data_IF_820375240163
#
_entry.id   IF_820375240163
#
_cell.length_a   1.000
_cell.length_b   1.000
_cell.length_c   1.000
_cell.angle_alpha   90.00
_cell.angle_beta   90.00
_cell.angle_gamma   90.00
#
_symmetry.space_group_name_H-M   'P 1'
#
loop_
_entity.id
_entity.type
_entity.pdbx_description
1 polymer ?
#
# COMPACT_ATOMS: atom_id res chain seq x y z
N UNK A 1 20.10 -0.69 24.74
CA UNK A 1 19.04 0.53 23.52
C UNK A 1 17.81 0.63 23.75
N UNK A 2 17.08 -0.33 24.79
CA UNK A 2 15.50 0.09 24.90
C UNK A 2 14.62 -0.06 23.16
N UNK A 3 15.14 -0.35 22.46
CA UNK A 3 14.51 -0.94 21.39
C UNK A 3 13.37 -2.61 21.27
N UNK A 4 13.72 -2.95 22.37
CA UNK A 4 13.32 -4.64 22.55
C UNK A 4 11.68 -4.31 23.10
N UNK A 5 10.92 -4.71 22.33
CA UNK A 5 9.51 -4.94 22.89
C UNK A 5 9.03 -5.45 23.01
N UNK A 6 8.38 -6.09 24.15
CA UNK A 6 7.64 -7.33 25.04
C UNK A 6 5.78 -7.76 24.52
N UNK A 7 6.17 -8.52 23.38
CA UNK A 7 4.36 -8.44 22.48
C UNK A 7 3.54 -9.46 23.65
N UNK A 8 2.41 -8.54 23.18
CA UNK A 8 1.18 -8.88 24.16
C UNK A 8 0.12 -9.99 23.46
N UNK A 9 -0.08 -10.94 23.65
CA UNK A 9 -0.24 -12.21 22.92
C UNK A 9 -1.80 -11.82 23.53
N UNK A 10 -2.93 -12.01 21.87
CA UNK A 10 -4.59 -11.58 22.37
C UNK A 10 -4.44 -12.97 22.33
N UNK A 11 -5.76 -13.39 22.94
CA UNK A 11 -6.17 -14.67 23.04
C UNK A 11 -7.72 -14.74 22.19
N UNK A 12 -8.67 -13.82 22.27
CA UNK A 12 -9.48 -13.37 20.87
C UNK A 12 -9.75 -13.11 19.43
N UNK A 13 -10.64 -13.40 19.52
CA UNK A 13 -10.12 -12.22 17.72
C UNK A 13 -10.34 -11.09 17.67
N UNK A 14 -9.87 -9.97 16.66
CA UNK A 14 -9.55 -8.79 16.86
C UNK A 14 -10.97 -8.36 16.93
N UNK A 15 -11.18 -7.28 17.40
CA UNK A 15 -12.60 -6.32 17.79
C UNK A 15 -11.73 -5.09 18.93
N UNK A 16 -12.83 -4.11 19.09
CA UNK A 16 -12.80 -3.05 19.90
C UNK A 16 -11.71 -3.53 21.00
N UNK A 17 -12.64 -4.43 21.94
CA UNK A 17 -12.31 -5.03 22.80
C UNK A 17 -11.52 -6.34 22.56
N UNK A 18 -9.94 -6.85 23.09
CA UNK A 18 -9.86 -8.10 22.93
C UNK A 18 -9.23 -8.29 24.20
N UNK A 19 -9.46 -9.51 24.80
CA UNK A 19 -8.90 -10.00 25.43
C UNK A 19 -6.67 -10.24 25.50
N UNK A 20 -6.48 -10.43 26.85
CA UNK A 20 -4.63 -10.95 26.98
C UNK A 20 -5.07 -11.88 27.33
N UNK A 21 -3.61 -12.90 27.18
CA UNK A 21 -2.79 -14.00 27.83
C UNK A 21 -3.01 -14.02 29.48
N UNK A 22 -2.99 -12.95 29.85
CA UNK A 22 -2.80 -12.55 31.71
C UNK A 22 -4.40 -12.24 31.97
N UNK A 23 -5.49 -12.75 31.20
CA UNK A 23 -6.86 -12.80 31.62
C UNK A 23 -7.22 -11.04 31.31
N UNK A 24 -6.60 -10.08 31.28
CA UNK A 24 -6.75 -8.78 31.40
C UNK A 24 -7.94 -8.11 30.01
N UNK A 25 -8.69 -7.70 29.39
CA UNK A 25 -9.19 -7.07 28.36
C UNK A 25 -9.07 -5.55 28.51
N UNK A 26 -8.72 -5.04 26.96
CA UNK A 26 -7.76 -3.98 26.72
C UNK A 26 -8.67 -3.55 25.30
N UNK A 27 -8.91 -2.57 25.53
CA UNK A 27 -9.07 -1.61 24.21
C UNK A 27 -8.16 -1.26 23.03
N UNK A 28 -8.26 -1.90 22.16
CA UNK A 28 -7.50 -1.83 21.21
C UNK A 28 -8.10 -0.85 20.10
N UNK A 29 -6.75 0.27 20.11
CA UNK A 29 -6.64 1.87 19.40
C UNK A 29 -6.06 1.41 18.17
N UNK A 30 -5.37 0.67 18.08
CA UNK A 30 -3.98 -0.19 17.17
C UNK A 30 -3.93 -0.72 16.05
N UNK A 31 -5.36 -1.32 15.82
CA UNK A 31 -5.42 -2.17 14.90
C UNK A 31 -5.72 -1.66 13.43
N UNK A 32 -5.48 -2.29 12.30
CA UNK A 32 -5.87 -1.92 11.02
C UNK A 32 -6.75 -2.66 10.39
N UNK A 33 -7.98 -2.87 11.56
CA UNK A 33 -9.11 -2.67 11.58
C UNK A 33 -10.45 -1.48 11.27
N UNK A 34 -10.27 -0.74 10.69
CA UNK A 34 -10.97 0.40 10.77
C UNK A 34 -12.32 0.34 10.46
N UNK A 35 -12.70 -0.85 9.74
CA UNK A 35 -14.08 -1.09 9.09
C UNK A 35 -15.25 -2.32 10.16
N UNK A 36 -13.63 -2.55 11.25
CA UNK A 36 -14.40 -3.92 12.06
C UNK A 36 -15.04 -5.19 11.16
N UNK A 37 -13.94 -5.23 10.04
CA UNK A 37 -14.40 -6.61 9.26
C UNK A 37 -13.64 -7.78 9.74
N UNK A 38 -12.65 -7.62 10.41
CA UNK A 38 -11.41 -8.93 10.81
C UNK A 38 -12.46 -10.08 11.03
N UNK A 39 -13.36 -9.94 11.82
CA UNK A 39 -14.33 -10.61 12.88
C UNK A 39 -15.42 -10.77 12.16
N UNK A 40 -15.76 -10.52 10.80
CA UNK A 40 -16.89 -10.25 10.18
C UNK A 40 -18.02 -11.61 9.92
N UNK A 41 -18.84 -12.02 10.20
CA UNK A 41 -19.83 -13.37 10.18
C UNK A 41 -19.46 -13.55 8.96
N UNK A 42 -19.99 -12.75 7.89
CA UNK A 42 -20.32 -12.98 6.75
C UNK A 42 -18.99 -13.59 5.57
N UNK A 43 -17.69 -12.35 6.41
CA UNK A 43 -16.46 -12.57 5.56
C UNK A 43 -16.02 -14.16 6.45
N UNK A 44 -15.90 -14.37 7.27
CA UNK A 44 -15.24 -15.69 7.76
C UNK A 44 -16.45 -16.92 6.87
N UNK A 45 -17.48 -16.58 6.84
CA UNK A 45 -18.05 -17.94 5.94
C UNK A 45 -17.75 -17.82 4.25
N UNK A 46 -17.68 -16.58 3.22
CA UNK A 46 -17.07 -16.39 2.24
C UNK A 46 -16.02 -16.84 2.16
N UNK A 47 -14.93 -17.00 3.25
CA UNK A 47 -13.48 -17.31 3.60
C UNK A 47 -13.59 -18.93 3.36
N UNK A 48 -14.30 -19.98 4.25
CA UNK A 48 -14.55 -21.14 4.29
C UNK A 48 -15.23 -21.77 3.30
N UNK A 49 -16.50 -21.29 2.76
CA UNK A 49 -16.66 -21.48 1.32
C UNK A 49 -15.90 -21.29 -0.20
N UNK A 50 -14.74 -20.44 0.34
CA UNK A 50 -13.69 -20.74 -0.50
C UNK A 50 -12.37 -21.24 -0.34
N UNK A 51 -12.06 -21.58 0.59
CA UNK A 51 -11.76 -22.90 0.53
C UNK A 51 -11.99 -24.63 0.48
N UNK A 52 -13.45 -24.05 0.47
CA UNK A 52 -13.90 -25.31 -0.13
C UNK A 52 -13.87 -25.77 -1.78
N UNK A 53 -14.16 -24.34 -2.11
CA UNK A 53 -14.47 -24.29 -3.48
C UNK A 53 -13.03 -24.70 -4.34
N UNK A 54 -12.15 -24.17 -3.81
CA UNK A 54 -10.49 -23.27 -4.51
C UNK A 54 -9.50 -24.28 -3.66
N UNK A 55 -9.51 -24.90 -2.56
CA UNK A 55 -8.66 -25.55 -1.75
C UNK A 55 -7.87 -24.28 -1.13
N UNK A 56 -6.89 -25.04 -0.25
CA UNK A 56 -5.95 -24.63 0.37
C UNK A 56 -5.21 -23.52 0.12
N UNK A 57 -4.63 -24.31 -0.68
CA UNK A 57 -3.37 -23.64 -1.69
C UNK A 57 -3.50 -23.37 -3.31
N UNK A 58 -2.49 -22.17 -3.71
CA UNK A 58 -2.52 -22.54 -5.22
C UNK A 58 -1.64 -23.07 -6.38
N UNK A 59 -0.87 -23.66 -4.72
CA UNK A 59 0.48 -24.54 -5.61
C UNK A 59 1.45 -24.07 -6.78
N UNK A 60 1.05 -22.58 -7.20
CA UNK A 60 1.87 -22.02 -8.18
C UNK A 60 2.06 -20.72 -8.42
N UNK A 61 3.01 -20.14 -9.02
CA UNK A 61 2.45 -18.74 -9.48
C UNK A 61 1.70 -18.61 -10.81
N UNK A 62 1.11 -16.93 -10.28
CA UNK A 62 -0.14 -16.43 -11.43
C UNK A 62 0.20 -17.05 -12.79
N UNK A 63 1.19 -16.79 -13.40
CA UNK A 63 1.20 -16.77 -15.00
C UNK A 63 1.76 -18.43 -15.05
N UNK A 64 2.07 -18.89 -14.45
CA UNK A 64 2.28 -20.63 -14.80
C UNK A 64 0.82 -21.42 -14.76
N UNK A 65 0.50 -21.74 -13.63
CA UNK A 65 -0.48 -22.75 -13.40
C UNK A 65 -1.54 -21.85 -11.76
N UNK A 66 -1.12 -21.28 -11.76
CA UNK A 66 -1.77 -20.42 -10.06
C UNK A 66 -2.70 -19.54 -10.52
N UNK A 67 -3.12 -19.29 -11.64
CA UNK A 67 -4.46 -18.41 -11.96
C UNK A 67 -5.71 -18.83 -12.01
N UNK A 68 -6.52 -18.59 -10.95
CA UNK A 68 -7.94 -19.24 -10.78
C UNK A 68 -9.10 -18.19 -10.89
N UNK A 69 -10.35 -18.39 -11.36
CA UNK A 69 -11.33 -18.00 -11.53
C UNK A 69 -11.30 -16.54 -10.61
N UNK A 70 -11.59 -16.78 -9.32
CA UNK A 70 -11.32 -15.52 -8.15
C UNK A 70 -10.31 -14.86 -8.13
N UNK A 71 -9.44 -15.03 -8.48
CA UNK A 71 -8.23 -13.73 -8.83
C UNK A 71 -8.70 -12.51 -9.86
N UNK A 72 -9.00 -13.34 -11.27
CA UNK A 72 -9.60 -12.65 -12.39
C UNK A 72 -11.11 -12.12 -11.81
N UNK A 73 -12.02 -11.98 -11.26
CA UNK A 73 -13.05 -11.83 -10.63
C UNK A 73 -12.99 -10.78 -9.66
N UNK A 74 -12.17 -10.60 -8.48
CA UNK A 74 -11.55 -9.59 -7.85
C UNK A 74 -11.15 -8.45 -8.51
N UNK A 75 -9.73 -8.77 -9.36
CA UNK A 75 -9.35 -7.87 -10.07
C UNK A 75 -10.42 -7.22 -10.01
N UNK A 76 -11.04 -7.82 -11.33
CA UNK A 76 -12.36 -6.69 -12.19
C UNK A 76 -13.18 -6.04 -11.32
N UNK A 77 -13.46 -6.57 -10.18
CA UNK A 77 -14.55 -5.76 -8.86
C UNK A 77 -13.36 -4.70 -8.46
N UNK A 78 -12.35 -4.71 -7.83
CA UNK A 78 -11.36 -3.54 -7.94
C UNK A 78 -11.06 -2.83 -8.79
N UNK A 79 -11.09 -2.76 -9.98
CA UNK A 79 -10.93 -1.71 -11.09
C UNK A 79 -12.22 -1.09 -11.69
N UNK A 80 -13.17 -1.59 -11.38
CA UNK A 80 -14.94 -1.09 -11.01
C UNK A 80 -14.29 -0.05 -10.13
N UNK A 81 -14.60 -0.78 -8.69
CA UNK A 81 -14.46 -0.12 -7.68
C UNK A 81 -13.76 1.09 -7.23
N UNK A 82 -13.03 1.06 -7.93
CA UNK A 82 -12.00 1.92 -7.65
C UNK A 82 -11.56 3.10 -9.08
N UNK A 83 -11.96 2.45 -10.02
CA UNK A 83 -12.18 3.60 -11.54
C UNK A 83 -11.15 3.38 -12.03
N UNK A 84 -10.37 2.34 -12.12
CA UNK A 84 -9.20 1.86 -12.87
C UNK A 84 -9.90 1.40 -13.83
N UNK A 85 -8.57 0.98 -15.12
CA UNK A 85 -8.94 0.50 -16.55
C UNK A 85 -8.20 -0.77 -16.29
N UNK A 86 -7.47 -1.34 -15.09
CA UNK A 86 -7.25 -2.99 -14.68
C UNK A 86 -6.66 -2.92 -13.61
N UNK A 87 -6.78 -4.17 -12.70
CA UNK A 87 -5.68 -4.14 -11.40
C UNK A 87 -4.94 -5.72 -11.31
N UNK A 88 -3.50 -5.38 -10.82
CA UNK A 88 -2.84 -6.79 -10.57
C UNK A 88 -2.83 -6.83 -8.78
N UNK A 89 -2.88 -8.21 -8.70
CA UNK A 89 -3.07 -8.68 -7.43
C UNK A 89 -1.53 -8.87 -6.74
N UNK A 90 -1.31 -8.63 -5.27
CA UNK A 90 0.09 -9.00 -4.80
C UNK A 90 -0.22 -9.32 -3.53
N UNK A 91 0.66 -10.33 -2.71
CA UNK A 91 0.30 -10.73 -1.47
C UNK A 91 0.50 -10.06 -0.48
N UNK A 92 0.88 -8.79 -0.57
CA UNK A 92 0.93 -8.08 0.63
C UNK A 92 1.16 -6.35 -0.58
N UNK A 93 1.11 -5.75 0.58
CA UNK A 93 0.84 -4.12 -0.28
C UNK A 93 2.54 -3.67 -0.08
N UNK A 94 3.29 -4.44 0.65
CA UNK A 94 4.78 -4.57 0.98
C UNK A 94 5.12 -4.79 -0.51
N UNK A 95 4.97 -6.39 -0.97
CA UNK A 95 5.13 -6.89 -2.23
C UNK A 95 5.33 -5.74 -3.57
N UNK A 96 3.33 -5.33 -3.33
CA UNK A 96 3.40 -4.59 -4.30
C UNK A 96 4.43 -3.28 -4.60
N UNK A 97 4.61 -2.16 -3.51
CA UNK A 97 5.59 -1.28 -3.51
C UNK A 97 6.90 -1.85 -4.13
N UNK A 98 7.52 -2.73 -3.23
CA UNK A 98 8.86 -3.01 -3.29
C UNK A 98 8.72 -3.57 -5.65
N UNK A 99 7.83 -4.42 -5.79
CA UNK A 99 7.93 -4.47 -6.75
C UNK A 99 7.83 -3.50 -8.11
N UNK A 100 7.09 -2.78 -7.83
CA UNK A 100 6.83 -1.50 -8.58
C UNK A 100 7.84 -0.93 -9.35
N UNK A 101 8.58 -0.19 -8.56
CA UNK A 101 9.62 0.87 -9.23
C UNK A 101 10.48 0.13 -9.79
N UNK A 102 11.27 -1.19 -9.72
CA UNK A 102 12.45 -1.54 -10.41
C UNK A 102 11.26 -2.19 -11.94
N UNK A 103 10.08 -2.53 -11.48
CA UNK A 103 8.90 -3.08 -12.82
C UNK A 103 8.92 -1.95 -13.90
N UNK A 104 8.95 -0.58 -13.76
CA UNK A 104 8.69 0.45 -14.27
C UNK A 104 9.44 1.18 -14.51
N UNK A 105 10.26 1.65 -13.80
CA UNK A 105 11.49 2.25 -13.84
C UNK A 105 13.14 2.03 -13.72
N UNK A 106 13.73 2.65 -14.92
CA UNK A 106 15.11 2.53 -15.21
C UNK A 106 15.97 3.27 -14.90
N UNK A 107 17.34 3.55 -15.11
CA UNK A 107 18.70 4.50 -14.87
C UNK A 107 18.46 5.70 -15.63
N UNK A 108 16.99 5.84 -16.49
CA UNK A 108 16.84 6.85 -17.24
C UNK A 108 15.99 7.65 -16.69
N UNK A 109 15.15 7.39 -15.51
CA UNK A 109 13.59 7.63 -15.01
C UNK A 109 14.21 8.51 -13.73
N UNK A 110 13.43 9.20 -13.00
CA UNK A 110 13.17 9.11 -11.58
C UNK A 110 12.29 8.87 -10.56
N UNK A 111 12.58 8.85 -9.56
CA UNK A 111 11.27 8.68 -8.34
C UNK A 111 11.64 9.69 -7.48
N UNK A 112 10.52 10.38 -7.29
CA UNK A 112 10.43 11.57 -6.07
C UNK A 112 9.45 10.98 -5.41
N UNK A 113 10.01 10.92 -4.17
CA UNK A 113 9.51 10.13 -2.97
C UNK A 113 8.75 11.14 -1.84
N UNK A 114 7.90 11.06 -1.20
CA UNK A 114 7.67 12.14 -0.04
C UNK A 114 9.04 11.41 1.42
N UNK A 115 9.26 12.33 1.90
CA UNK A 115 10.23 11.72 3.18
C UNK A 115 9.45 11.31 4.43
N UNK A 116 8.21 11.09 4.03
CA UNK A 116 7.86 9.98 5.37
C UNK A 116 7.14 9.25 4.70
N UNK A 117 6.76 8.74 3.40
CA UNK A 117 6.90 7.29 3.19
C UNK A 117 6.56 6.25 3.68
N UNK A 118 6.06 4.61 3.52
CA UNK A 118 6.26 3.75 4.80
C UNK A 118 7.03 3.21 3.60
N UNK A 119 8.02 2.46 4.64
CA UNK A 119 9.33 1.79 4.21
C UNK A 119 9.47 0.73 3.23
N UNK A 120 8.23 -0.14 3.15
CA UNK A 120 8.51 -0.74 1.63
C UNK A 120 8.31 0.19 0.41
N UNK A 121 7.84 1.34 0.60
CA UNK A 121 8.02 2.45 -0.80
C UNK A 121 9.42 2.68 -0.87
N UNK A 122 10.20 3.17 0.21
CA UNK A 122 11.50 3.09 0.60
C UNK A 122 12.47 2.02 0.11
N UNK A 123 12.41 0.71 0.41
CA UNK A 123 12.87 -0.11 0.01
C UNK A 123 13.03 0.03 -1.56
N UNK A 124 11.43 -0.58 -1.97
CA UNK A 124 11.13 -0.36 -3.85
C UNK A 124 12.40 0.50 -4.37
N UNK A 125 11.91 2.00 -3.73
CA UNK A 125 12.93 2.69 -4.32
C UNK A 125 14.30 2.52 -4.27
N UNK A 126 14.43 1.77 -3.22
CA UNK A 126 16.49 1.59 -3.19
C UNK A 126 16.54 0.38 -4.25
N UNK A 127 15.79 -0.28 -4.26
CA UNK A 127 15.65 -1.43 -5.57
C UNK A 127 15.50 -1.18 -6.70
N UNK A 128 15.29 0.06 -7.11
CA UNK A 128 15.10 0.65 -7.98
C UNK A 128 16.58 1.15 -8.97
N UNK A 129 16.62 0.94 -10.23
CA UNK A 129 18.06 1.65 -10.86
C UNK A 129 17.47 3.26 -10.86
N UNK A 130 16.56 3.60 -10.70
CA UNK A 130 15.56 4.80 -11.26
C UNK A 130 16.48 6.22 -10.33
N UNK A 131 16.91 7.13 -11.17
CA UNK A 131 17.34 8.31 -9.89
C UNK A 131 16.62 8.93 -9.34
N UNK A 132 16.98 8.86 -8.02
CA UNK A 132 16.14 9.01 -6.41
C UNK A 132 16.37 10.91 -6.12
N UNK A 133 15.02 11.18 -6.34
CA UNK A 133 14.69 12.17 -5.54
C UNK A 133 14.13 12.29 -4.34
N UNK A 134 14.12 13.25 -3.31
CA UNK A 134 13.33 13.13 -2.15
C UNK A 134 12.82 14.35 -1.55
N UNK A 135 11.67 14.70 -1.30
CA UNK A 135 10.78 15.89 -0.76
C UNK A 135 10.34 15.99 0.72
N UNK A 136 10.28 17.09 1.64
CA UNK A 136 9.88 17.33 2.76
C UNK A 136 8.41 16.65 2.57
N UNK A 137 7.51 15.90 3.29
CA UNK A 137 6.29 15.88 3.58
C UNK A 137 5.71 17.19 3.70
N UNK A 138 4.68 16.75 2.17
CA UNK A 138 3.67 18.10 1.84
C UNK A 138 4.24 19.40 1.88
N UNK A 139 5.25 19.21 1.29
CA UNK A 139 6.38 20.39 0.83
C UNK A 139 6.17 20.82 -0.68
N UNK A 140 4.83 21.12 -1.13
CA UNK A 140 4.38 21.20 -2.52
C UNK A 140 5.77 21.96 -3.51
N UNK A 141 6.31 23.08 -2.49
CA UNK A 141 7.69 23.82 -3.34
C UNK A 141 9.01 23.17 -3.59
N UNK A 142 8.98 22.47 -2.87
CA UNK A 142 10.05 21.42 -2.67
C UNK A 142 9.77 19.94 -3.64
N UNK A 143 8.78 20.06 -3.93
CA UNK A 143 7.70 18.45 -4.63
C UNK A 143 8.24 19.29 -6.22
N UNK A 144 7.97 20.76 -6.23
CA UNK A 144 8.46 21.45 -7.85
C UNK A 144 9.78 21.08 -7.62
N UNK A 145 10.33 21.74 -6.81
CA UNK A 145 12.14 21.80 -7.13
C UNK A 145 12.30 20.52 -7.66
N UNK A 146 12.51 19.88 -6.72
CA UNK A 146 12.79 18.00 -7.35
C UNK A 146 12.36 17.83 -8.58
N UNK A 147 11.08 18.15 -9.39
CA UNK A 147 10.06 17.87 -11.10
C UNK A 147 11.58 18.65 -11.59
N UNK A 148 11.39 19.78 -11.16
CA UNK A 148 12.46 20.40 -11.95
C UNK A 148 13.70 19.98 -12.20
N UNK A 149 14.33 19.65 -10.83
CA UNK A 149 15.99 19.04 -11.03
C UNK A 149 15.89 18.00 -11.83
N UNK A 150 15.36 16.86 -12.35
CA UNK A 150 14.81 15.78 -12.52
C UNK A 150 14.33 16.17 -14.01
N UNK A 151 14.07 17.13 -14.80
CA UNK A 151 13.57 17.62 -16.24
C UNK A 151 14.04 16.82 -17.35
N UNK A 152 15.46 16.38 -16.86
CA UNK A 152 16.35 15.55 -18.25
C UNK A 152 16.08 14.24 -18.26
N UNK A 153 15.07 13.63 -16.80
CA UNK A 153 14.95 11.98 -16.68
C UNK A 153 13.93 11.57 -18.04
N UNK A 154 14.09 10.43 -18.57
CA UNK A 154 13.09 10.55 -19.82
C UNK A 154 11.74 10.36 -18.92
N UNK A 155 11.60 9.61 -17.98
CA UNK A 155 9.82 9.41 -17.06
C UNK A 155 10.26 9.91 -15.44
N UNK A 156 8.98 10.29 -14.97
CA UNK A 156 9.09 10.89 -13.27
C UNK A 156 8.16 10.59 -12.80
N UNK A 157 8.58 9.46 -11.75
CA UNK A 157 7.14 9.10 -10.90
C UNK A 157 7.03 10.03 -9.36
N UNK A 158 5.91 10.18 -9.44
CA UNK A 158 5.82 10.75 -7.71
C UNK A 158 5.47 9.94 -7.09
N UNK A 159 6.06 9.60 -5.76
CA UNK A 159 5.13 8.34 -4.81
C UNK A 159 5.12 9.10 -3.48
N UNK A 160 3.85 8.35 -2.95
CA UNK A 160 3.28 8.72 -1.80
C UNK A 160 2.27 8.59 -1.49
N UNK A 161 2.18 8.04 0.35
CA UNK A 161 1.22 7.28 0.82
C UNK A 161 -0.40 8.12 1.03
N UNK A 162 -1.21 8.13 0.57
CA UNK A 162 -2.34 8.75 0.70
C UNK A 162 -2.72 9.27 1.89
N UNK A 163 -2.84 8.70 3.39
CA UNK A 163 -2.68 8.73 4.55
C UNK A 163 -1.04 8.11 5.09
N UNK A 164 -0.72 9.09 5.96
CA UNK A 164 0.55 8.75 6.69
C UNK A 164 0.56 8.03 7.76
N UNK A 165 0.16 6.67 8.31
CA UNK A 165 -0.16 5.91 9.15
C UNK A 165 0.35 6.00 10.37
N UNK A 166 1.46 6.69 10.37
CA UNK A 166 2.20 6.97 11.82
C UNK A 166 1.98 8.02 12.36
N UNK A 167 1.76 9.09 11.13
CA UNK A 167 1.57 10.84 11.81
C UNK A 167 0.13 11.24 11.55
N UNK A 168 -0.57 10.55 10.92
CA UNK A 168 -1.91 10.76 10.70
C UNK A 168 -1.68 11.58 9.71
N UNK A 169 -1.19 12.37 8.82
CA UNK A 169 -1.67 12.88 8.06
C UNK A 169 -1.77 12.72 6.69
N UNK A 170 -2.53 13.82 6.01
CA UNK A 170 -3.45 13.07 4.54
C UNK A 170 -2.24 14.19 3.65
N UNK A 171 -1.97 13.36 2.59
CA UNK A 171 -1.14 13.49 1.34
C UNK A 171 -2.05 14.68 0.16
N UNK A 172 -1.37 16.11 -0.11
CA UNK A 172 -2.18 16.90 -0.32
C UNK A 172 -2.05 16.57 -1.67
N UNK A 173 -3.07 15.57 -2.58
CA UNK A 173 -3.27 15.09 -3.81
C UNK A 173 -3.34 15.77 -4.62
N UNK A 174 -4.18 16.38 -4.32
CA UNK A 174 -4.74 18.29 -5.50
C UNK A 174 -3.63 18.47 -6.12
N UNK A 175 -2.99 19.31 -5.56
CA UNK A 175 -1.44 19.81 -6.22
C UNK A 175 -0.44 18.75 -5.91
N UNK A 176 -0.39 17.89 -5.60
CA UNK A 176 0.71 16.79 -6.32
C UNK A 176 -0.09 16.70 -7.77
N UNK A 177 -1.34 16.48 -7.73
CA UNK A 177 -1.63 15.95 -9.50
C UNK A 177 -1.30 16.49 -10.11
N UNK A 178 -1.89 18.03 -9.40
CA UNK A 178 -1.53 19.68 -11.06
C UNK A 178 0.09 19.86 -10.91
N UNK A 179 0.52 19.37 -10.08
CA UNK A 179 2.76 19.36 -10.55
C UNK A 179 2.67 18.23 -11.55
N UNK A 180 2.02 17.29 -11.20
CA UNK A 180 2.45 16.16 -11.79
C UNK A 180 2.02 16.24 -13.60
N UNK A 181 0.89 16.90 -13.88
CA UNK A 181 0.12 17.26 -14.71
C UNK A 181 0.94 18.10 -15.50
N UNK A 182 1.37 19.05 -14.90
CA UNK A 182 2.21 20.53 -15.25
C UNK A 182 3.87 19.70 -15.72
N UNK A 183 4.49 19.15 -14.74
CA UNK A 183 5.19 18.41 -15.53
C UNK A 183 5.34 17.13 -15.94
N UNK A 184 4.86 16.80 -16.37
CA UNK A 184 4.23 15.18 -17.18
C UNK A 184 4.69 13.83 -16.66
N UNK A 185 4.46 13.87 -15.28
CA UNK A 185 4.77 13.19 -14.27
C UNK A 185 3.36 12.17 -13.80
N UNK A 186 3.49 10.84 -13.66
CA UNK A 186 3.33 9.69 -13.46
C UNK A 186 3.19 9.55 -11.41
N UNK A 187 1.73 9.45 -11.28
CA UNK A 187 1.54 9.67 -9.13
C UNK A 187 1.12 8.15 -9.09
N UNK A 188 1.69 7.54 -8.02
CA UNK A 188 2.00 6.56 -7.43
C UNK A 188 1.42 6.68 -5.91
N UNK A 189 0.11 6.00 -5.26
CA UNK A 189 -0.73 6.42 -4.85
C UNK A 189 -0.28 5.00 -3.16
N UNK A 190 0.42 4.85 -2.30
CA UNK A 190 -0.22 4.19 -1.35
C UNK A 190 -1.15 4.19 -0.36
N UNK A 191 -2.19 3.98 -0.60
CA UNK A 191 -3.71 3.88 -0.03
C UNK A 191 -4.16 2.91 0.99
N UNK A 192 -3.35 2.27 1.23
CA UNK A 192 -3.42 1.01 2.22
C UNK A 192 -3.98 1.76 3.64
N UNK A 193 -3.88 2.81 4.30
CA UNK A 193 -4.91 3.49 5.20
C UNK A 193 -5.92 4.39 4.65
N UNK A 194 -6.14 4.33 3.50
CA UNK A 194 -7.21 5.57 3.13
C UNK A 194 -8.54 4.66 2.56
N UNK A 195 -8.24 4.15 1.24
CA UNK A 195 -9.29 3.68 0.59
C UNK A 195 -10.20 2.76 1.36
N UNK A 196 -11.68 2.79 1.43
CA UNK A 196 -12.75 2.55 2.10
C UNK A 196 -12.83 3.54 3.30
N UNK A 197 -11.95 3.79 3.69
CA UNK A 197 -12.21 4.56 5.18
C UNK A 197 -12.31 6.23 5.19
N UNK A 198 -11.47 7.04 4.08
CA UNK A 198 -11.55 8.34 3.66
C UNK A 198 -12.17 8.61 2.60
#
# INVERSE_FOLDING_TARGET
>A
EGLFKTERIITTPQSRIVALEDGSKVINLCANNYLGLSNNPSLIAAGKNALEDYGYGMSSVRFICGTQKIHKNLEQRLSKFLGFEDTILYSSCYDANTGLFETLLGSEDAIISDSLNHASIIDGVRLSKAQRFRYKNSDMQELEDQLRASSKCRFRLIATDGVFSMDGYIANLKEICDLAEKYKAMVMVDDSHAVGFI
#
